data_IF_520058312488
#
_entry.id   IF_520058312488
#
_cell.length_a   1.000
_cell.length_b   1.000
_cell.length_c   1.000
_cell.angle_alpha   90.00
_cell.angle_beta   90.00
_cell.angle_gamma   90.00
#
_symmetry.space_group_name_H-M   'P 1'
#
loop_
_entity.id
_entity.type
_entity.pdbx_description
1 polymer ?
#
# COMPACT_ATOMS: atom_id res chain seq x y z
N UNK A 1 15.32 0.92 -5.42
CA UNK A 1 16.00 -0.33 -5.17
C UNK A 1 15.04 -0.92 -3.97
N UNK A 2 14.25 -2.17 -3.95
CA UNK A 2 12.82 -1.92 -2.61
C UNK A 2 13.88 -2.18 -1.55
N UNK A 3 13.47 -1.33 -0.50
CA UNK A 3 14.31 -1.52 0.50
C UNK A 3 13.40 -2.72 1.48
N UNK A 4 13.45 -2.85 3.18
CA UNK A 4 12.85 -3.70 3.60
C UNK A 4 11.34 -3.28 3.92
N UNK A 5 11.50 -1.37 4.21
CA UNK A 5 9.74 -1.38 4.72
C UNK A 5 8.79 -1.74 3.48
N UNK A 6 9.75 -0.84 2.33
CA UNK A 6 9.09 -0.82 1.33
C UNK A 6 8.53 -2.40 0.56
N UNK A 7 9.01 -3.31 0.76
CA UNK A 7 8.78 -4.78 0.57
C UNK A 7 7.79 -5.30 1.28
N UNK A 8 7.69 -5.09 2.78
CA UNK A 8 6.59 -4.88 3.60
C UNK A 8 5.33 -4.48 3.49
N UNK A 9 5.39 -3.12 2.89
CA UNK A 9 3.91 -2.07 3.07
C UNK A 9 3.55 -2.76 1.44
N UNK A 10 4.66 -3.71 0.70
CA UNK A 10 3.88 -4.54 -0.30
C UNK A 10 3.14 -5.31 -0.49
N UNK A 11 3.76 -6.18 0.29
CA UNK A 11 3.61 -7.12 0.60
C UNK A 11 1.51 -7.41 1.28
N UNK A 12 1.61 -6.54 2.75
CA UNK A 12 0.46 -6.37 3.70
C UNK A 12 -0.41 -5.51 2.32
N UNK A 13 -0.18 -5.03 1.75
CA UNK A 13 -1.03 -4.16 0.50
C UNK A 13 -1.52 -5.39 -0.38
N UNK A 14 -0.87 -6.02 -1.02
CA UNK A 14 -1.32 -7.24 -1.58
C UNK A 14 -1.89 -8.10 -1.12
N UNK A 15 -1.64 -8.60 -0.11
CA UNK A 15 -2.30 -9.46 1.44
C UNK A 15 -4.16 -8.87 1.76
N UNK A 16 -4.06 -7.37 1.87
CA UNK A 16 -5.38 -6.27 1.90
C UNK A 16 -6.20 -6.72 0.90
N UNK A 17 -5.54 -6.60 -0.41
CA UNK A 17 -6.08 -6.21 -1.86
C UNK A 17 -6.69 -7.85 -1.85
N UNK A 18 -6.16 -8.80 -1.84
CA UNK A 18 -6.73 -10.63 -2.22
C UNK A 18 -7.72 -10.77 -1.27
N UNK A 19 -7.55 -10.08 0.21
CA UNK A 19 -8.71 -10.66 1.37
C UNK A 19 -10.05 -9.86 1.36
N UNK A 20 -10.18 -8.65 0.62
CA UNK A 20 -11.11 -7.74 0.65
C UNK A 20 -11.95 -7.57 -1.15
N UNK A 21 -11.12 -7.49 -1.67
CA UNK A 21 -11.01 -7.38 -3.50
C UNK A 21 -11.13 -5.88 -3.07
N UNK A 22 -10.94 -4.85 -2.66
CA UNK A 22 -11.11 -3.49 -2.23
C UNK A 22 -9.45 -2.51 -2.49
N UNK A 23 -9.50 -1.24 -2.73
CA UNK A 23 -8.57 -0.43 -3.17
C UNK A 23 -8.01 -0.30 -1.42
N UNK A 24 -6.72 -0.59 -1.20
CA UNK A 24 -5.96 -0.48 -0.13
C UNK A 24 -5.53 1.16 -0.06
N UNK A 25 -6.09 1.60 1.66
CA UNK A 25 -5.79 2.32 2.35
C UNK A 25 -4.69 2.98 3.00
N UNK A 26 -3.27 3.86 3.39
CA UNK A 26 -2.48 3.80 3.92
C UNK A 26 -3.27 3.85 5.62
N UNK A 27 -4.49 4.16 5.62
CA UNK A 27 -5.07 3.83 7.27
C UNK A 27 -5.11 2.66 7.36
N UNK A 28 -5.98 1.93 6.48
CA UNK A 28 -6.14 0.92 7.14
C UNK A 28 -4.96 -0.25 7.11
N UNK A 29 -3.61 0.24 6.35
CA UNK A 29 -2.70 -0.73 6.31
C UNK A 29 -2.01 -1.06 7.99
N UNK A 30 -1.96 0.80 8.39
CA UNK A 30 -1.27 1.26 9.62
C UNK A 30 -2.21 0.25 11.08
N UNK A 31 -3.50 0.60 11.09
CA UNK A 31 -4.56 -0.27 11.92
C UNK A 31 -4.09 -1.38 11.79
N UNK A 32 -4.72 -2.13 10.72
CA UNK A 32 -4.56 -3.71 11.10
C UNK A 32 -2.90 -4.43 10.82
N UNK A 33 -1.89 -3.45 10.58
CA UNK A 33 -0.77 -4.33 10.53
C UNK A 33 0.45 -3.93 11.20
N UNK A 34 0.30 -2.90 12.00
CA UNK A 34 1.03 -2.32 12.89
C UNK A 34 2.82 -1.88 12.64
N UNK A 35 2.52 -1.21 11.40
CA UNK A 35 3.89 -1.54 10.13
C UNK A 35 5.26 -0.40 11.39
N UNK A 36 4.62 0.06 12.59
CA UNK A 36 5.52 1.16 13.71
C UNK A 36 5.72 2.38 12.77
N UNK A 37 4.72 3.02 11.26
CA UNK A 37 4.96 4.10 10.72
C UNK A 37 3.67 4.93 11.16
N UNK A 38 3.74 6.13 10.80
CA UNK A 38 2.33 7.01 10.34
C UNK A 38 1.71 6.27 8.89
N UNK A 39 0.21 6.80 9.06
CA UNK A 39 -0.36 6.80 7.76
C UNK A 39 -0.03 7.71 6.75
N UNK A 40 0.68 8.75 7.33
CA UNK A 40 1.50 9.47 6.24
C UNK A 40 2.47 8.81 5.92
N UNK A 41 3.26 8.38 6.38
CA UNK A 41 4.76 8.08 6.10
C UNK A 41 4.10 6.24 4.70
N UNK A 42 3.50 5.71 5.43
CA UNK A 42 2.91 4.63 4.40
C UNK A 42 2.31 4.97 3.13
N UNK A 43 1.54 6.60 3.39
CA UNK A 43 0.76 7.16 2.31
C UNK A 43 2.07 7.31 1.23
N UNK A 44 2.97 7.98 1.63
CA UNK A 44 3.83 8.19 0.75
C UNK A 44 4.66 6.89 -0.01
N UNK A 45 5.09 5.77 0.94
CA UNK A 45 5.63 4.72 0.67
C UNK A 45 4.56 4.46 -0.63
N UNK A 46 3.36 4.16 -0.24
CA UNK A 46 2.27 3.46 -1.15
C UNK A 46 2.39 4.44 -2.60
N UNK A 47 2.64 5.48 -2.48
CA UNK A 47 2.30 6.63 -4.13
C UNK A 47 4.33 6.16 -4.79
N UNK A 48 5.47 6.14 -3.79
CA UNK A 48 6.39 5.56 -4.62
C UNK A 48 6.17 4.30 -4.97
N UNK A 49 5.55 2.95 -4.82
CA UNK A 49 5.24 2.01 -4.85
C UNK A 49 4.20 1.95 -6.06
N UNK A 50 3.55 2.99 -6.44
CA UNK A 50 2.95 3.51 -7.73
C UNK A 50 3.37 3.75 -8.53
N UNK A 51 4.36 5.17 -8.63
CA UNK A 51 5.44 5.61 -9.34
C UNK A 51 6.24 4.59 -9.83
N UNK A 52 7.07 3.07 -9.01
CA UNK A 52 7.80 1.96 -9.81
C UNK A 52 6.89 0.60 -10.10
N UNK A 53 5.66 1.57 -10.38
CA UNK A 53 4.68 0.40 -11.17
C UNK A 53 4.35 -0.83 -10.64
N UNK A 54 4.40 -1.22 -9.05
CA UNK A 54 3.94 -1.94 -8.18
C UNK A 54 2.35 -2.23 -7.23
N UNK A 55 1.93 -0.72 -8.09
CA UNK A 55 0.55 -0.49 -7.42
C UNK A 55 -0.13 0.61 -8.35
N UNK A 56 -1.34 0.91 -7.96
CA UNK A 56 -2.05 1.94 -9.17
C UNK A 56 -2.93 2.67 -8.32
N UNK A 57 -3.38 3.56 -8.67
CA UNK A 57 -4.90 4.36 -8.40
C UNK A 57 -6.13 3.79 -9.38
N UNK A 58 -7.02 3.62 -8.87
CA UNK A 58 -7.96 3.58 -10.06
C UNK A 58 -8.82 4.74 -9.97
N UNK A 59 -8.62 5.51 -8.70
CA UNK A 59 -9.31 7.12 -9.15
C UNK A 59 -9.22 7.95 -7.86
N UNK A 60 -8.90 9.32 -7.98
CA UNK A 60 -7.57 10.29 -7.70
C UNK A 60 -8.25 10.22 -6.32
N UNK A 61 -9.38 9.21 -5.79
CA UNK A 61 -9.70 9.68 -4.13
C UNK A 61 -9.43 8.03 -3.23
N UNK A 62 -9.68 6.68 -4.75
CA UNK A 62 -9.58 5.95 -4.12
C UNK A 62 -7.99 5.39 -3.37
N UNK A 63 -7.74 4.04 -3.00
CA UNK A 63 -6.81 3.55 -2.48
C UNK A 63 -6.04 2.88 -3.42
N UNK A 64 -5.09 2.18 -2.99
CA UNK A 64 -3.73 1.66 -4.09
C UNK A 64 -4.44 -0.09 -4.14
N UNK A 65 -4.37 -0.09 -5.96
CA UNK A 65 -4.36 -1.80 -6.00
C UNK A 65 -2.96 -2.75 -6.88
N UNK A 66 -2.59 -3.72 -6.48
CA UNK A 66 -1.81 -4.45 -7.39
C UNK A 66 -1.93 -3.86 -8.36
N UNK A 67 -0.88 -4.31 -9.22
CA UNK A 67 -0.63 -4.45 -10.68
C UNK A 67 -0.51 -6.00 -10.73
N UNK A 68 -0.27 -6.34 -11.93
CA UNK A 68 -0.07 -8.19 -13.03
C UNK A 68 1.07 -8.01 -12.38
#
# INVERSE_FOLDING_TARGET
MLDTRKKAILFVAVQEYILTAEPVSSQRLVEKYQLGVSSATVRNELALLEYLGYLRQPHTSAGRIPTD
#
